data_IF_966376273311
#
_entry.id   IF_966376273311
#
_cell.length_a   1.000
_cell.length_b   1.000
_cell.length_c   1.000
_cell.angle_alpha   90.00
_cell.angle_beta   90.00
_cell.angle_gamma   90.00
#
_symmetry.space_group_name_H-M   'P 1'
#
loop_
_entity.id
_entity.type
_entity.pdbx_description
1 polymer ?
#
# COMPACT_ATOMS: atom_id res chain seq x y z
N UNK A 1 27.38 22.09 -50.25
CA UNK A 1 27.11 23.26 -51.05
C UNK A 1 25.55 23.11 -50.83
N UNK A 2 24.45 23.25 -50.75
CA UNK A 2 23.30 23.39 -50.71
C UNK A 2 22.78 24.19 -49.77
N UNK A 3 21.78 25.33 -50.40
CA UNK A 3 21.00 26.37 -50.03
C UNK A 3 20.06 26.09 -49.37
N UNK A 4 18.84 25.83 -48.42
CA UNK A 4 17.78 25.99 -48.52
C UNK A 4 16.55 27.09 -48.35
N UNK A 5 15.83 27.73 -48.96
CA UNK A 5 15.32 28.62 -48.84
C UNK A 5 14.32 29.10 -48.16
N UNK A 6 14.00 29.78 -47.39
CA UNK A 6 12.60 30.27 -46.22
C UNK A 6 11.85 30.87 -46.80
N UNK A 7 11.07 30.74 -47.61
CA UNK A 7 9.32 31.87 -48.09
C UNK A 7 8.52 31.89 -46.97
N UNK A 8 8.86 33.17 -46.52
CA UNK A 8 7.83 33.37 -45.04
C UNK A 8 6.54 34.06 -46.53
N UNK A 9 5.03 33.56 -45.64
CA UNK A 9 4.13 34.03 -46.45
C UNK A 9 3.35 34.55 -44.90
N UNK A 10 3.07 36.03 -45.02
CA UNK A 10 1.94 36.95 -44.25
C UNK A 10 0.71 36.25 -45.31
N UNK A 11 -0.22 36.18 -44.30
CA UNK A 11 -1.74 36.39 -44.69
C UNK A 11 -2.45 37.15 -43.41
N UNK A 12 -2.82 38.37 -44.19
CA UNK A 12 -3.90 39.80 -43.38
C UNK A 12 -5.04 38.76 -42.92
N UNK A 13 -5.10 40.28 -41.62
CA UNK A 13 -6.08 40.33 -41.05
C UNK A 13 -7.57 40.63 -41.57
N UNK A 14 -8.91 39.39 -40.88
CA UNK A 14 -10.18 39.98 -41.51
C UNK A 14 -11.14 39.56 -40.38
N UNK A 15 -11.42 40.61 -40.30
CA UNK A 15 -12.48 41.17 -38.88
C UNK A 15 -13.84 40.65 -39.56
N UNK A 16 -14.13 39.52 -38.59
CA UNK A 16 -15.97 39.10 -38.83
C UNK A 16 -16.96 39.49 -37.34
N UNK A 17 -17.66 40.15 -38.12
CA UNK A 17 -18.73 40.81 -36.47
C UNK A 17 -19.50 39.81 -35.86
N UNK A 18 -19.25 39.77 -35.09
CA UNK A 18 -19.70 38.96 -33.24
C UNK A 18 -21.79 39.16 -33.81
N UNK A 19 -22.48 38.46 -34.33
CA UNK A 19 -23.51 38.02 -34.57
C UNK A 19 -24.42 37.10 -33.33
N UNK A 20 -24.44 37.98 -32.21
CA UNK A 20 -24.75 37.59 -30.82
C UNK A 20 -26.43 37.23 -31.12
N UNK A 21 -27.59 35.97 -31.32
CA UNK A 21 -28.58 36.11 -30.79
C UNK A 21 -29.16 36.33 -29.29
N UNK A 22 -30.04 36.51 -28.36
CA UNK A 22 -30.70 37.11 -27.63
C UNK A 22 -31.04 35.88 -26.21
N UNK A 23 -30.63 36.44 -25.07
CA UNK A 23 -30.58 35.46 -24.11
C UNK A 23 -31.70 35.71 -23.29
N UNK A 24 -33.10 34.63 -23.47
CA UNK A 24 -34.08 34.60 -22.57
C UNK A 24 -33.66 34.46 -20.98
N UNK A 25 -34.29 35.59 -20.94
CA UNK A 25 -34.15 35.79 -19.25
C UNK A 25 -35.16 34.68 -18.11
N UNK A 26 -34.93 34.42 -17.10
CA UNK A 26 -35.61 34.13 -16.32
C UNK A 26 -35.46 32.27 -15.86
N UNK A 27 -35.06 31.97 -14.81
CA UNK A 27 -35.25 30.36 -14.86
C UNK A 27 -34.36 30.14 -13.57
N UNK A 28 -35.00 30.42 -12.27
CA UNK A 28 -34.36 29.60 -11.18
C UNK A 28 -33.32 28.88 -10.54
N UNK A 29 -32.64 29.11 -9.64
CA UNK A 29 -31.41 28.47 -9.34
C UNK A 29 -31.99 27.48 -8.25
N UNK A 30 -31.65 26.04 -9.54
CA UNK A 30 -31.38 25.36 -8.49
C UNK A 30 -30.12 24.77 -7.64
N UNK A 31 -30.09 25.56 -6.48
CA UNK A 31 -28.80 24.80 -5.60
C UNK A 31 -28.63 23.35 -6.00
N UNK A 32 -27.31 23.07 -6.85
CA UNK A 32 -26.97 21.98 -6.46
C UNK A 32 -26.53 22.02 -5.55
N UNK A 33 -26.44 21.03 -4.54
CA UNK A 33 -26.09 20.76 -3.44
C UNK A 33 -25.21 19.72 -3.81
N UNK A 34 -24.25 20.11 -4.37
CA UNK A 34 -22.37 19.64 -4.24
C UNK A 34 -22.40 18.96 -2.72
N UNK A 35 -23.06 17.90 -1.99
CA UNK A 35 -22.45 17.23 -0.97
C UNK A 35 -20.90 17.46 -0.80
N UNK A 36 -20.44 18.39 -0.37
CA UNK A 36 -18.43 18.48 -0.08
C UNK A 36 -18.74 17.41 0.78
N UNK A 37 -18.62 16.16 0.59
CA UNK A 37 -18.09 14.71 1.30
C UNK A 37 -16.22 14.65 0.74
N UNK A 38 -15.73 15.95 1.02
CA UNK A 38 -14.23 15.99 1.02
C UNK A 38 -14.09 15.63 2.25
N UNK A 39 -14.45 14.92 3.18
CA UNK A 39 -13.72 14.67 4.31
C UNK A 39 -11.88 14.02 3.56
N UNK A 40 -11.19 14.64 3.84
CA UNK A 40 -9.74 13.75 4.26
C UNK A 40 -9.81 12.63 4.58
N UNK A 41 -9.72 11.34 3.63
CA UNK A 41 -10.06 10.35 3.73
C UNK A 41 -7.70 9.98 4.42
N UNK A 42 -8.44 9.03 5.81
CA UNK A 42 -7.09 8.58 6.03
C UNK A 42 -6.11 7.39 5.48
N UNK A 43 -4.96 7.09 5.32
CA UNK A 43 -4.47 6.30 4.49
C UNK A 43 -3.95 4.95 5.42
N UNK A 44 -4.45 4.18 5.07
CA UNK A 44 -3.27 2.69 5.34
C UNK A 44 -2.98 2.28 4.28
N UNK A 45 -1.53 2.21 3.80
CA UNK A 45 -0.41 1.92 3.16
C UNK A 45 0.10 0.75 3.28
N UNK A 46 0.31 0.32 2.38
CA UNK A 46 0.96 -1.74 2.50
C UNK A 46 2.16 -1.75 2.03
N UNK A 47 3.39 -1.24 2.57
CA UNK A 47 4.66 -1.87 2.07
C UNK A 47 4.99 -3.21 2.41
N UNK A 48 5.29 -3.36 1.30
CA UNK A 48 5.41 -5.57 1.34
C UNK A 48 6.07 -5.73 -0.65
N UNK A 49 6.00 -6.58 -0.63
CA UNK A 49 6.62 -7.51 -1.79
C UNK A 49 5.72 -8.09 -2.60
N UNK A 50 6.22 -9.22 -3.24
CA UNK A 50 5.32 -9.75 -4.43
C UNK A 50 3.67 -10.32 -3.92
N UNK A 51 4.21 -10.60 -2.16
CA UNK A 51 2.17 -10.69 -1.86
C UNK A 51 1.69 -9.54 -1.90
N UNK A 52 2.22 -8.52 -1.33
CA UNK A 52 1.74 -7.18 -1.25
C UNK A 52 0.90 -6.74 -2.74
N UNK A 53 2.04 -6.83 -3.89
CA UNK A 53 2.14 -6.37 -4.75
C UNK A 53 0.93 -7.34 -5.39
N UNK A 54 0.51 -8.24 -5.40
CA UNK A 54 -0.66 -9.64 -6.13
C UNK A 54 0.08 -9.84 -7.09
N UNK A 55 1.60 -10.42 -7.25
CA UNK A 55 2.24 -10.97 -8.44
C UNK A 55 0.79 -12.09 -8.98
N UNK A 56 0.96 -11.70 -10.48
CA UNK A 56 0.42 -12.77 -11.20
C UNK A 56 -0.86 -12.75 -11.09
N UNK A 57 -1.13 -11.70 -10.18
CA UNK A 57 -2.84 -10.79 -10.77
C UNK A 57 -3.21 -9.54 -11.15
N UNK A 58 -4.13 -9.10 -11.10
CA UNK A 58 -4.25 -8.05 -11.38
C UNK A 58 -4.71 -6.87 -10.06
N UNK A 59 -4.00 -6.12 -10.03
CA UNK A 59 -4.02 -5.25 -8.69
C UNK A 59 -5.36 -5.14 -7.73
N UNK A 60 -6.32 -5.00 -8.94
CA UNK A 60 -7.87 -5.09 -7.67
C UNK A 60 -7.98 -6.80 -7.00
N UNK A 61 -7.72 -7.32 -7.52
CA UNK A 61 -7.09 -8.90 -6.99
C UNK A 61 -6.55 -9.27 -5.85
N UNK A 62 -5.32 -8.69 -5.83
CA UNK A 62 -4.75 -8.30 -4.50
C UNK A 62 -4.91 -8.31 -3.48
N UNK A 63 -4.60 -8.71 -2.06
CA UNK A 63 -5.33 -8.37 -0.74
C UNK A 63 -5.43 -6.99 -0.60
N UNK A 64 -4.20 -6.35 -0.96
CA UNK A 64 -4.41 -4.73 -0.04
C UNK A 64 -5.98 -4.12 -0.56
N UNK A 65 -6.52 -4.58 -2.23
CA UNK A 65 -7.57 -3.48 -2.98
C UNK A 65 -8.68 -4.44 -1.69
N UNK A 66 -8.94 -6.10 -2.08
CA UNK A 66 -9.82 -7.08 -0.82
C UNK A 66 -10.01 -5.80 0.72
N UNK A 67 -9.04 -5.76 1.47
CA UNK A 67 -8.88 -4.56 2.37
C UNK A 67 -9.79 -3.39 2.45
N UNK A 68 -9.83 -2.75 1.17
CA UNK A 68 -10.28 -1.63 0.34
C UNK A 68 -11.80 -1.97 -0.08
N UNK A 69 -12.88 -3.15 -0.23
CA UNK A 69 -13.77 -3.73 -0.32
C UNK A 69 -14.03 -3.91 1.07
N UNK A 70 -13.32 -4.02 2.23
CA UNK A 70 -13.57 -4.33 3.48
C UNK A 70 -13.70 -3.04 4.60
N UNK A 71 -13.30 -2.47 3.74
CA UNK A 71 -12.91 -1.01 4.56
C UNK A 71 -14.64 -0.24 4.29
N UNK A 72 -14.81 -0.22 3.33
CA UNK A 72 -16.01 0.81 2.44
C UNK A 72 -17.48 -0.01 2.69
N UNK A 73 -17.35 -1.62 3.14
CA UNK A 73 -18.48 -2.43 3.37
C UNK A 73 -18.68 -2.02 4.90
N UNK A 74 -17.25 -1.71 5.70
CA UNK A 74 -17.68 -1.30 6.96
C UNK A 74 -18.15 0.01 6.79
N UNK A 75 -17.86 0.90 6.00
CA UNK A 75 -18.05 2.43 6.51
C UNK A 75 -16.87 3.07 6.40
N UNK A 76 -15.86 2.73 6.68
CA UNK A 76 -14.71 3.77 7.24
C UNK A 76 -14.19 4.46 5.92
N UNK A 77 -13.73 6.10 6.63
CA UNK A 77 -13.37 6.87 6.29
C UNK A 77 -11.15 6.67 5.45
N UNK A 78 -11.04 5.45 5.37
CA UNK A 78 -10.01 5.18 4.93
C UNK A 78 -9.50 4.79 3.46
N UNK A 79 -8.46 4.78 3.12
CA UNK A 79 -8.03 4.73 1.42
C UNK A 79 -7.09 3.88 1.76
N UNK A 80 -6.89 3.41 0.44
CA UNK A 80 -5.56 1.44 0.38
C UNK A 80 -5.28 2.03 -0.33
N UNK A 81 -3.33 2.41 0.51
CA UNK A 81 -2.39 2.32 -1.02
C UNK A 81 -1.33 0.91 -0.77
N UNK A 82 -1.24 0.29 -2.12
CA UNK A 82 -0.53 -0.68 -2.29
C UNK A 82 0.58 -0.46 -2.51
N UNK A 83 1.34 -0.31 -1.60
CA UNK A 83 3.26 0.21 -2.46
C UNK A 83 3.97 -1.22 -2.17
N UNK A 84 3.42 -2.55 -2.48
CA UNK A 84 3.93 -3.46 -3.26
C UNK A 84 5.03 -3.50 -4.19
N UNK A 85 6.07 -4.32 -3.99
CA UNK A 85 7.10 -4.36 -4.68
C UNK A 85 7.87 -5.98 -5.12
N UNK A 86 7.59 -7.01 -6.08
CA UNK A 86 7.89 -7.98 -6.48
C UNK A 86 9.25 -7.84 -6.42
N UNK A 87 9.74 -9.22 -5.91
CA UNK A 87 11.49 -9.48 -5.69
C UNK A 87 11.76 -8.40 -4.85
N UNK A 88 11.23 -7.56 -4.10
CA UNK A 88 11.69 -6.02 -3.24
C UNK A 88 12.90 -7.20 -1.85
N UNK A 89 13.69 -6.77 -1.45
CA UNK A 89 14.39 -7.24 -0.16
C UNK A 89 14.31 -6.25 1.00
N UNK A 90 14.42 -6.71 2.14
CA UNK A 90 14.02 -5.44 3.32
C UNK A 90 15.52 -4.61 3.02
N UNK A 91 16.20 -4.43 2.70
CA UNK A 91 17.37 -3.88 1.90
C UNK A 91 17.02 -2.37 1.31
N UNK A 92 16.13 -3.19 0.07
CA UNK A 92 15.65 -1.82 -0.59
C UNK A 92 14.30 -1.23 -0.38
N UNK A 93 13.44 -2.12 0.52
CA UNK A 93 12.59 -1.36 1.10
C UNK A 93 12.93 -0.35 1.83
N UNK A 94 13.73 -0.77 2.85
CA UNK A 94 14.54 0.50 3.79
C UNK A 94 14.80 1.63 2.87
N UNK A 95 15.83 1.70 1.84
CA UNK A 95 16.15 2.19 0.77
C UNK A 95 15.06 2.96 0.22
N UNK A 96 13.59 2.46 -0.34
CA UNK A 96 12.28 3.65 -0.81
C UNK A 96 11.55 3.75 0.29
N UNK A 97 11.81 3.14 1.96
CA UNK A 97 11.08 4.32 2.97
C UNK A 97 11.72 5.33 3.08
N UNK A 98 13.45 5.21 3.21
CA UNK A 98 13.68 6.59 3.12
C UNK A 98 14.15 7.65 2.49
N UNK A 99 13.83 7.28 1.09
CA UNK A 99 13.54 8.79 0.37
C UNK A 99 12.34 8.32 -0.72
N UNK A 100 11.29 8.01 -0.39
CA UNK A 100 10.34 8.14 -1.12
C UNK A 100 9.20 7.77 -0.43
N UNK A 101 8.92 7.10 0.39
CA UNK A 101 7.81 6.37 0.81
C UNK A 101 7.76 7.38 2.31
N UNK A 102 8.14 7.50 3.40
CA UNK A 102 8.30 8.64 4.01
C UNK A 102 7.60 9.64 3.43
N UNK A 103 7.56 10.19 2.38
CA UNK A 103 6.84 11.44 1.97
C UNK A 103 5.63 11.62 1.37
N UNK A 104 5.46 10.15 1.40
CA UNK A 104 3.56 9.92 1.16
C UNK A 104 2.76 9.93 2.24
N UNK A 105 1.41 10.95 2.37
CA UNK A 105 0.68 10.51 2.82
C UNK A 105 0.45 9.25 3.76
N UNK A 106 0.45 9.19 5.29
CA UNK A 106 -0.10 7.44 5.45
C UNK A 106 -0.05 8.13 7.15
N UNK A 107 -1.38 7.25 7.67
CA UNK A 107 -1.72 7.47 8.75
C UNK A 107 -1.87 5.80 9.67
N UNK A 108 -1.60 5.06 8.79
CA UNK A 108 -1.09 3.45 9.18
C UNK A 108 -0.15 3.08 8.43
N UNK A 109 0.58 2.16 8.82
CA UNK A 109 1.73 1.80 7.62
C UNK A 109 1.39 0.16 8.17
N UNK A 110 1.18 -0.79 7.04
CA UNK A 110 1.59 -2.27 7.71
C UNK A 110 2.38 -2.73 6.79
N UNK A 111 3.37 -2.99 7.38
CA UNK A 111 5.13 -3.51 6.59
C UNK A 111 5.85 -5.02 6.58
N UNK A 112 5.37 -5.76 5.65
CA UNK A 112 5.68 -7.06 4.73
C UNK A 112 6.73 -6.76 4.54
N UNK A 113 8.13 -7.66 4.63
CA UNK A 113 9.15 -8.06 3.81
C UNK A 113 9.59 -8.82 4.91
N UNK A 114 10.97 -9.22 4.26
CA UNK A 114 12.00 -10.17 4.45
C UNK A 114 11.75 -11.52 3.86
N UNK A 115 10.78 -12.02 3.09
CA UNK A 115 10.75 -12.83 2.07
C UNK A 115 11.55 -13.18 1.19
N UNK A 116 12.05 -12.25 0.39
CA UNK A 116 12.94 -12.64 -0.48
C UNK A 116 14.17 -12.66 -0.09
N UNK A 117 14.38 -11.70 1.42
CA UNK A 117 15.98 -12.48 2.05
C UNK A 117 16.05 -13.69 2.22
N UNK A 118 14.84 -14.48 2.67
CA UNK A 118 14.56 -15.58 3.01
C UNK A 118 14.93 -16.30 2.11
N UNK A 119 14.25 -16.61 1.02
CA UNK A 119 14.15 -17.47 -0.55
C UNK A 119 15.60 -16.72 -1.27
N UNK A 120 16.67 -16.13 -0.90
CA UNK A 120 17.90 -15.75 -1.34
C UNK A 120 19.02 -16.14 -0.24
N UNK A 121 18.54 -16.88 1.03
CA UNK A 121 19.71 -17.03 2.04
C UNK A 121 20.44 -16.37 2.53
N UNK A 122 19.92 -15.20 2.58
CA UNK A 122 20.11 -13.91 3.05
C UNK A 122 20.30 -13.70 4.90
N UNK A 123 21.82 -13.23 5.20
CA UNK A 123 21.44 -13.29 6.87
C UNK A 123 20.68 -12.04 7.62
N UNK A 124 20.32 -13.04 8.40
CA UNK A 124 18.80 -12.92 9.36
C UNK A 124 18.71 -11.81 9.84
N UNK A 125 19.68 -11.11 10.78
CA UNK A 125 20.57 -10.28 11.26
C UNK A 125 20.11 -9.02 10.87
N UNK A 126 21.14 -9.12 9.31
CA UNK A 126 20.79 -8.34 8.09
C UNK A 126 19.49 -7.73 8.31
N UNK A 127 19.03 -9.06 7.67
CA UNK A 127 17.39 -8.48 7.52
C UNK A 127 16.82 -8.06 8.48
N UNK A 128 16.79 -8.41 9.98
CA UNK A 128 15.94 -7.66 11.27
C UNK A 128 16.69 -6.38 11.38
N UNK A 129 17.79 -6.06 11.20
CA UNK A 129 18.32 -4.65 11.52
C UNK A 129 17.79 -3.52 10.15
N UNK A 130 17.52 -4.08 8.92
CA UNK A 130 16.68 -3.44 7.94
C UNK A 130 15.08 -3.10 8.20
N UNK A 131 14.54 -4.20 8.63
CA UNK A 131 13.18 -4.44 9.19
C UNK A 131 13.35 -2.97 10.52
N UNK A 132 14.10 -2.77 11.57
CA UNK A 132 14.35 -2.01 12.81
C UNK A 132 14.59 -0.89 12.24
N UNK A 133 15.54 -0.83 11.15
CA UNK A 133 15.66 0.42 10.45
C UNK A 133 14.27 1.22 9.96
N UNK A 134 13.68 0.30 9.32
CA UNK A 134 12.47 0.68 8.45
C UNK A 134 11.34 1.38 9.95
N UNK A 135 11.26 0.83 11.03
CA UNK A 135 10.72 1.09 11.54
C UNK A 135 10.76 2.56 12.35
N UNK A 136 12.30 2.58 13.13
CA UNK A 136 12.92 3.76 13.04
C UNK A 136 12.66 4.97 12.29
N UNK A 137 12.94 4.76 11.15
CA UNK A 137 12.26 5.77 9.71
C UNK A 137 11.50 6.29 9.99
N UNK A 138 9.78 5.51 10.14
CA UNK A 138 9.03 5.21 10.19
C UNK A 138 8.55 6.57 11.37
N UNK A 139 8.93 5.65 12.83
CA UNK A 139 8.58 6.52 14.31
C UNK A 139 9.32 7.95 14.01
N UNK A 140 10.30 8.02 13.49
CA UNK A 140 10.96 9.61 13.80
C UNK A 140 10.55 10.80 12.39
N UNK A 141 9.61 9.87 11.14
CA UNK A 141 9.75 11.03 10.45
C UNK A 141 8.05 11.02 10.51
N UNK A 142 7.57 10.43 10.71
CA UNK A 142 5.77 9.83 11.25
C UNK A 142 5.60 9.64 12.30
N UNK A 143 5.90 10.48 13.46
CA UNK A 143 5.47 9.56 15.04
C UNK A 143 3.92 9.62 15.55
N UNK A 144 3.22 10.05 14.51
CA UNK A 144 1.31 9.98 14.43
C UNK A 144 1.09 8.59 13.53
N UNK A 145 1.82 7.79 12.73
CA UNK A 145 1.68 7.02 12.15
C UNK A 145 1.89 5.38 13.09
N UNK A 146 0.88 4.51 13.04
CA UNK A 146 0.79 3.17 13.50
C UNK A 146 1.46 2.25 12.46
N UNK A 147 1.96 1.49 13.32
CA UNK A 147 2.71 0.44 12.34
C UNK A 147 1.96 -0.80 12.85
N UNK A 148 2.26 -1.58 11.71
CA UNK A 148 1.69 -3.02 11.71
C UNK A 148 2.72 -3.81 11.33
N UNK A 149 3.48 -4.64 11.76
CA UNK A 149 4.29 -5.86 11.56
C UNK A 149 3.61 -6.82 11.05
N UNK A 150 4.13 -7.40 10.05
CA UNK A 150 4.11 -8.65 9.16
C UNK A 150 4.60 -9.91 9.31
N UNK A 151 4.53 -10.79 9.94
CA UNK A 151 5.46 -11.83 10.27
C UNK A 151 5.37 -12.60 8.67
N UNK A 152 6.86 -13.32 8.49
CA UNK A 152 6.20 -14.20 7.47
C UNK A 152 7.57 -15.42 8.18
N UNK A 153 7.16 -16.45 7.62
CA UNK A 153 8.27 -17.89 7.53
C UNK A 153 8.33 -18.56 6.79
N UNK A 154 9.86 -18.82 7.44
CA UNK A 154 10.83 -19.44 6.51
C UNK A 154 10.48 -20.86 6.13
N UNK A 155 11.22 -21.60 4.70
CA UNK A 155 10.62 -22.87 4.51
C UNK A 155 11.43 -24.01 5.19
N UNK A 156 11.28 -25.15 5.58
CA UNK A 156 11.69 -26.22 6.49
C UNK A 156 12.84 -26.42 6.04
N UNK A 157 13.31 -26.87 4.88
CA UNK A 157 14.46 -26.89 4.65
C UNK A 157 15.43 -26.02 4.07
N UNK A 158 15.69 -24.63 4.75
CA UNK A 158 16.88 -23.91 5.26
C UNK A 158 17.70 -24.50 6.22
N UNK A 159 17.42 -25.65 7.04
CA UNK A 159 18.27 -25.78 7.99
C UNK A 159 17.51 -24.95 9.43
N UNK A 160 17.68 -26.11 10.51
CA UNK A 160 16.88 -25.73 11.68
C UNK A 160 17.06 -24.14 11.92
N UNK A 161 18.31 -24.04 12.26
CA UNK A 161 18.92 -22.83 12.98
C UNK A 161 18.54 -21.48 12.25
N UNK A 162 18.53 -21.75 10.89
CA UNK A 162 18.36 -20.46 9.88
C UNK A 162 15.97 -20.09 10.46
N UNK A 163 15.66 -21.55 10.01
CA UNK A 163 14.11 -21.45 10.76
C UNK A 163 14.17 -20.24 11.79
N UNK A 164 14.70 -21.19 12.84
CA UNK A 164 14.45 -20.68 14.16
C UNK A 164 14.56 -19.30 14.54
N UNK A 165 16.09 -18.81 13.20
CA UNK A 165 16.27 -17.33 14.08
C UNK A 165 15.35 -16.78 13.08
N UNK A 166 15.25 -16.64 11.84
CA UNK A 166 13.90 -16.24 11.07
C UNK A 166 12.36 -15.97 11.44
N UNK A 167 12.05 -17.28 12.11
CA UNK A 167 10.91 -17.02 12.44
C UNK A 167 10.94 -16.20 14.19
N UNK A 168 11.81 -16.35 14.71
CA UNK A 168 11.90 -15.48 15.60
C UNK A 168 11.81 -14.25 15.68
N UNK A 169 12.72 -13.38 14.20
CA UNK A 169 13.11 -12.50 14.19
C UNK A 169 11.86 -11.03 14.00
N UNK A 170 10.71 -11.06 13.73
CA UNK A 170 9.68 -10.43 13.88
C UNK A 170 8.73 -10.08 14.41
N UNK A 171 8.48 -11.53 15.33
CA UNK A 171 7.68 -11.19 16.79
C UNK A 171 8.32 -10.68 17.94
N UNK A 172 10.11 -10.50 17.88
CA UNK A 172 10.68 -10.18 18.75
C UNK A 172 10.78 -8.34 18.25
N UNK A 173 10.80 -8.23 16.84
CA UNK A 173 10.88 -7.23 17.25
C UNK A 173 9.21 -6.18 17.25
N UNK A 174 8.39 -7.02 16.27
CA UNK A 174 7.23 -6.39 17.04
C UNK A 174 7.13 -6.03 18.90
N UNK A 175 7.45 -6.77 19.61
CA UNK A 175 7.31 -7.07 20.99
C UNK A 175 8.61 -6.08 21.53
N UNK A 176 10.15 -5.81 21.08
CA UNK A 176 10.76 -4.88 21.29
C UNK A 176 10.23 -3.36 20.93
N UNK A 177 9.36 -3.42 19.61
CA UNK A 177 8.81 -2.03 19.79
C UNK A 177 7.30 -1.67 20.13
N UNK A 178 6.59 -2.36 20.53
CA UNK A 178 5.29 -2.52 21.08
C UNK A 178 4.65 -2.38 20.09
N UNK A 179 4.30 -2.60 18.75
CA UNK A 179 3.85 -2.48 17.44
C UNK A 179 2.76 -3.76 17.95
N UNK A 180 1.65 -3.18 16.43
CA UNK A 180 0.65 -4.79 15.92
C UNK A 180 1.49 -5.53 15.57
N UNK A 181 1.02 -6.56 15.83
CA UNK A 181 1.72 -7.95 14.56
C UNK A 181 0.67 -8.83 14.64
N UNK A 182 1.13 -9.53 12.78
CA UNK A 182 0.27 -10.05 12.18
C UNK A 182 1.38 -11.18 11.93
N UNK A 183 1.15 -12.50 13.05
CA UNK A 183 2.07 -13.51 13.17
C UNK A 183 2.50 -14.45 11.99
N UNK A 184 1.56 -14.32 11.03
CA UNK A 184 2.18 -14.77 9.78
C UNK A 184 0.72 -14.35 8.56
N UNK A 185 1.69 -13.82 7.45
CA UNK A 185 0.96 -12.97 6.53
C UNK A 185 -0.52 -14.23 5.43
N UNK A 186 0.37 -15.92 5.58
CA UNK A 186 -0.24 -16.69 4.43
C UNK A 186 -0.70 -17.75 5.44
N UNK A 187 -1.00 -17.23 6.31
CA UNK A 187 -2.08 -18.20 7.58
C UNK A 187 -3.01 -18.77 6.91
N UNK A 188 -3.10 -20.16 6.67
CA UNK A 188 -4.10 -20.99 6.20
C UNK A 188 -4.17 -21.02 4.70
N UNK A 189 -2.87 -20.30 3.72
CA UNK A 189 -2.74 -19.89 2.50
C UNK A 189 -1.48 -21.20 1.98
N UNK A 190 -0.39 -20.56 3.09
CA UNK A 190 0.89 -21.19 2.17
C UNK A 190 0.95 -22.68 2.39
N UNK A 191 1.36 -23.57 1.34
CA UNK A 191 1.20 -24.81 1.01
C UNK A 191 0.02 -25.35 0.08
N UNK A 192 -1.02 -24.78 0.63
CA UNK A 192 -2.59 -25.26 -0.23
C UNK A 192 -2.46 -24.92 -1.61
N UNK A 193 -2.34 -25.94 -2.06
CA UNK A 193 -2.32 -25.76 -3.53
C UNK A 193 -3.71 -24.84 -4.31
N UNK A 194 -4.76 -25.18 -3.86
CA UNK A 194 -5.69 -24.49 -4.93
C UNK A 194 -5.96 -23.19 -4.09
N UNK A 195 -4.98 -23.12 -3.25
CA UNK A 195 -5.05 -21.24 -2.29
C UNK A 195 -3.96 -20.94 -3.77
N UNK A 196 -2.92 -21.18 -3.88
CA UNK A 196 -1.84 -20.60 -4.81
C UNK A 196 -1.86 -20.84 -6.12
N UNK A 197 -0.43 -19.99 -7.12
CA UNK A 197 -0.09 -20.17 -8.25
C UNK A 197 -0.01 -21.13 -8.51
N UNK A 198 0.48 -21.46 -9.74
CA UNK A 198 1.26 -22.91 -10.23
C UNK A 198 2.61 -22.75 -9.65
N UNK A 199 3.10 -21.62 -9.42
CA UNK A 199 4.69 -21.91 -8.56
C UNK A 199 4.87 -22.29 -6.88
N UNK A 200 3.80 -22.93 -6.74
CA UNK A 200 3.57 -22.91 -5.33
C UNK A 200 3.86 -22.08 -4.11
N UNK A 201 4.05 -20.77 -4.50
CA UNK A 201 4.77 -19.64 -3.89
C UNK A 201 3.77 -18.55 -3.75
N UNK A 202 3.52 -18.01 -4.56
CA UNK A 202 2.21 -16.88 -4.43
C UNK A 202 0.85 -17.22 -4.74
N UNK A 203 0.21 -16.37 -3.49
CA UNK A 203 -1.15 -16.83 -3.81
C UNK A 203 -2.19 -16.07 -5.06
N UNK A 204 -3.18 -17.39 -5.21
CA UNK A 204 -3.96 -17.04 -6.21
C UNK A 204 -5.09 -16.08 -5.53
N UNK A 205 -5.96 -15.80 -6.78
CA UNK A 205 -7.41 -14.83 -6.21
C UNK A 205 -7.85 -15.12 -4.29
N UNK A 206 -8.16 -16.50 -4.93
CA UNK A 206 -8.69 -17.14 -3.22
C UNK A 206 -7.95 -17.12 -2.14
N UNK A 207 -6.77 -17.27 -2.86
CA UNK A 207 -5.74 -17.13 -1.59
C UNK A 207 -5.33 -15.71 -0.80
N UNK A 208 -5.75 -14.58 -2.02
CA UNK A 208 -5.65 -13.42 -1.39
C UNK A 208 -7.23 -13.09 -1.31
N UNK A 209 -8.39 -13.70 -1.15
CA UNK A 209 -9.08 -13.32 -0.55
C UNK A 209 -9.14 -13.62 1.33
N UNK A 210 -8.39 -15.28 1.38
CA UNK A 210 -7.96 -15.59 2.67
C UNK A 210 -7.32 -14.79 3.48
N UNK A 211 -6.21 -14.11 2.76
CA UNK A 211 -5.20 -13.32 3.41
C UNK A 211 -5.97 -12.01 3.84
N UNK A 212 -6.87 -11.41 3.15
CA UNK A 212 -7.42 -10.21 3.28
C UNK A 212 -8.17 -10.55 4.73
N UNK A 213 -9.05 -11.72 4.59
CA UNK A 213 -9.78 -11.69 6.07
C UNK A 213 -9.04 -12.24 7.26
N UNK A 214 -7.84 -12.75 7.24
CA UNK A 214 -6.58 -12.46 8.18
C UNK A 214 -6.19 -11.26 8.79
N UNK A 215 -5.53 -10.77 7.80
CA UNK A 215 -5.16 -8.91 7.81
C UNK A 215 -6.02 -8.07 8.48
N UNK A 216 -7.36 -8.17 7.98
CA UNK A 216 -8.35 -7.44 8.68
C UNK A 216 -8.71 -7.69 9.73
N UNK A 217 -9.02 -8.71 10.54
CA UNK A 217 -8.98 -9.26 11.73
C UNK A 217 -8.55 -8.30 12.53
N UNK A 218 -6.59 -7.93 12.45
CA UNK A 218 -5.93 -7.14 12.80
C UNK A 218 -6.20 -5.77 12.76
N UNK A 219 -6.28 -5.50 11.46
CA UNK A 219 -6.27 -3.86 10.72
C UNK A 219 -7.47 -3.72 11.29
N UNK A 220 -8.80 -3.48 11.13
CA UNK A 220 -9.92 -2.86 11.77
C UNK A 220 -9.78 -2.50 12.97
N UNK A 221 -9.66 -3.02 14.05
CA UNK A 221 -9.68 -2.50 15.58
C UNK A 221 -8.47 -1.35 15.68
N UNK A 222 -7.59 -1.13 14.57
CA UNK A 222 -6.67 0.08 14.54
C UNK A 222 -7.37 1.41 13.72
N UNK A 223 -8.22 0.55 12.53
CA UNK A 223 -8.82 2.12 11.82
C UNK A 223 -9.86 2.32 12.47
N UNK A 224 -10.73 1.64 13.32
CA UNK A 224 -11.96 2.34 14.05
C UNK A 224 -11.47 2.86 15.27
N UNK A 225 -10.64 2.63 16.12
CA UNK A 225 -10.05 3.12 17.06
C UNK A 225 -9.42 4.96 16.78
N UNK A 226 -8.54 4.91 15.44
CA UNK A 226 -8.33 6.06 14.83
C UNK A 226 -9.08 7.20 14.68
N UNK A 227 -10.55 5.88 14.01
CA UNK A 227 -11.99 7.16 13.26
C UNK A 227 -12.10 7.69 14.44
N UNK A 228 -12.33 7.09 15.93
CA UNK A 228 -12.97 7.77 16.65
C UNK A 228 -11.92 9.31 17.69
N UNK A 229 -10.75 9.14 17.71
CA UNK A 229 -9.94 9.95 18.08
C UNK A 229 -10.20 11.64 17.24
N UNK A 230 -10.40 11.11 15.77
CA UNK A 230 -10.44 12.33 15.15
C UNK A 230 -11.58 13.23 15.29
N UNK A 231 -12.70 12.12 15.70
CA UNK A 231 -14.39 12.83 15.84
C UNK A 231 -13.83 13.50 17.11
N UNK A 232 -12.92 13.15 18.06
CA UNK A 232 -12.90 14.07 19.52
C UNK A 232 -12.28 15.01 19.61
N UNK A 233 -11.42 15.56 18.08
CA UNK A 233 -10.70 16.86 18.63
C UNK A 233 -11.80 18.02 18.33
N UNK A 234 -10.85 18.82 19.35
CA UNK A 234 -12.38 20.26 18.87
C UNK A 234 -12.41 21.25 18.50
#
# INVERSE_FOLDING_TARGET
MWALVISFLIFGCGRAESNQPPVPDGGSAAEDTESSSGANKRVVMFLGTSLTDGYGLEREDAYPARIQEKIDSAGLPWEVVNAGLSGEKSAAALQRVRTWLIRQPFDVLVVETGANDMLTGANVDTMRANVQAIIDTVKAGRPQARIILVGMMAAPNLGQRYVEQFNGAFPELARQNELTFIPFLLEGVAGQAPLNLADGIHPNEDGHRVIAGHVWRTLEPVLRERGSASAAAP
#
